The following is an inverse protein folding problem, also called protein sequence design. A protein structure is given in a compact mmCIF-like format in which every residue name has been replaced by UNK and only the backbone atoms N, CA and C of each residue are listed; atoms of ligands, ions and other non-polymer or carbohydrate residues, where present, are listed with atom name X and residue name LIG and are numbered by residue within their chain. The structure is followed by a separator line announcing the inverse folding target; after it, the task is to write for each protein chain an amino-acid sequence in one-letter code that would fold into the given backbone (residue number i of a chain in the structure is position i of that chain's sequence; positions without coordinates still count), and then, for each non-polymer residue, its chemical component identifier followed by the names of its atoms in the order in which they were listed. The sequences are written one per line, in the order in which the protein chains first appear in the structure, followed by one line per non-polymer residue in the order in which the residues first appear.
data_IF_787318920399
#
_entry.id   IF_787318920399
#
_cell.length_a   1.000
_cell.length_b   1.000
_cell.length_c   1.000
_cell.angle_alpha   90.00
_cell.angle_beta   90.00
_cell.angle_gamma   90.00
#
_symmetry.space_group_name_H-M   'P 1'
#
loop_
_entity.id
_entity.type
_entity.pdbx_description
1 polymer ?
#
# COMPACT_ATOMS: atom_id res chain seq x y z
N UNK A 1 3.68 1.29 -13.22
CA UNK A 1 2.38 1.69 -12.53
C UNK A 1 1.28 1.97 -13.75
N UNK A 2 1.36 2.01 -14.53
CA UNK A 2 0.40 2.46 -15.65
C UNK A 2 -0.36 1.18 -15.95
N UNK A 3 0.86 0.12 -16.58
CA UNK A 3 0.32 -1.21 -16.98
C UNK A 3 -0.57 -2.01 -15.60
N UNK A 4 -0.14 -1.69 -14.54
CA UNK A 4 -0.74 -2.47 -13.43
C UNK A 4 -2.08 -2.18 -13.27
N UNK A 5 -2.56 -0.97 -13.81
CA UNK A 5 -3.63 0.26 -13.25
C UNK A 5 -4.69 0.13 -14.54
N UNK A 6 -3.96 0.03 -15.62
CA UNK A 6 -4.90 -0.51 -16.82
C UNK A 6 -5.68 -2.00 -16.83
N UNK A 7 -4.44 -2.61 -16.33
CA UNK A 7 -5.06 -4.22 -16.19
C UNK A 7 -6.07 -4.22 -14.90
N UNK A 8 -6.28 -3.40 -13.89
CA UNK A 8 -7.21 -3.47 -13.13
C UNK A 8 -8.49 -3.07 -13.25
N UNK A 9 -8.30 -1.81 -14.46
CA UNK A 9 -9.43 -1.54 -14.88
C UNK A 9 -10.14 -2.41 -15.82
N UNK A 10 -9.53 -3.14 -16.73
CA UNK A 10 -9.53 -4.51 -17.72
C UNK A 10 -10.66 -5.10 -17.05
N UNK A 11 -10.42 -5.92 -15.79
CA UNK A 11 -10.52 -6.91 -14.75
C UNK A 11 -11.96 -6.53 -14.41
N UNK A 12 -12.12 -5.35 -14.30
CA UNK A 12 -13.39 -4.73 -13.42
C UNK A 12 -14.77 -4.07 -14.86
N UNK A 13 -14.24 -4.11 -15.87
CA UNK A 13 -14.86 -3.91 -16.79
C UNK A 13 -15.28 -5.54 -17.23
N UNK A 14 -14.60 -6.74 -17.61
CA UNK A 14 -15.30 -7.70 -17.80
C UNK A 14 -15.94 -8.61 -16.84
N UNK A 15 -16.06 -8.26 -15.70
CA UNK A 15 -17.39 -8.52 -14.36
C UNK A 15 -18.73 -8.26 -14.54
N UNK A 16 -19.64 -9.15 -15.07
CA UNK A 16 -20.98 -9.07 -15.33
C UNK A 16 -21.77 -8.66 -14.08
N UNK A 17 -21.11 -9.12 -12.67
CA UNK A 17 -22.09 -9.06 -11.73
C UNK A 17 -22.62 -7.77 -11.37
N UNK A 18 -23.47 -6.93 -10.84
CA UNK A 18 -23.80 -6.18 -9.88
C UNK A 18 -23.55 -6.22 -8.62
N UNK A 19 -22.78 -5.60 -8.65
CA UNK A 19 -22.02 -5.56 -6.84
C UNK A 19 -23.15 -4.78 -6.00
N UNK A 20 -23.81 -5.87 -5.45
CA UNK A 20 -24.53 -5.15 -4.32
C UNK A 20 -23.44 -4.53 -2.99
N UNK A 21 -23.90 -3.17 -3.13
CA UNK A 21 -23.25 -2.18 -2.25
C UNK A 21 -23.80 -2.50 -0.94
N UNK A 22 -23.32 -3.43 -0.17
CA UNK A 22 -23.82 -3.94 1.02
C UNK A 22 -22.50 -2.88 1.92
N UNK A 23 -22.73 -2.02 3.03
CA UNK A 23 -22.51 -1.44 3.45
C UNK A 23 -21.67 -1.94 4.80
N UNK A 24 -20.81 -2.66 4.60
CA UNK A 24 -20.29 -3.67 5.49
C UNK A 24 -18.86 -2.58 5.95
N UNK A 25 -18.84 -2.38 7.18
CA UNK A 25 -17.28 -1.53 7.53
C UNK A 25 -16.27 -3.69 7.50
N UNK A 26 -15.35 -3.06 7.54
CA UNK A 26 -14.06 -4.11 7.38
C UNK A 26 -12.87 -4.29 8.92
N UNK A 27 -12.86 -4.81 10.06
CA UNK A 27 -11.82 -4.71 10.77
C UNK A 27 -10.88 -5.74 10.61
N UNK A 28 -9.73 -5.45 10.91
CA UNK A 28 -8.73 -6.49 10.82
C UNK A 28 -7.87 -6.42 11.63
N UNK A 29 -8.30 -8.21 13.00
CA UNK A 29 -7.56 -8.18 14.02
C UNK A 29 -6.34 -9.89 14.11
N UNK A 30 -5.76 -9.84 14.80
CA UNK A 30 -5.36 -11.22 15.11
C UNK A 30 -5.43 -12.05 15.45
N UNK A 31 -5.49 -13.09 15.07
CA UNK A 31 -6.45 -14.77 15.26
C UNK A 31 -6.01 -14.93 16.83
N UNK A 32 -6.78 -14.67 17.61
CA UNK A 32 -6.91 -15.67 18.92
C UNK A 32 -8.07 -16.79 19.22
N UNK A 33 -8.18 -17.73 19.31
CA UNK A 33 -8.96 -18.62 19.34
C UNK A 33 -10.20 -18.54 20.25
N UNK A 34 -9.33 -17.87 21.38
CA UNK A 34 -10.65 -18.06 22.29
C UNK A 34 -11.40 -16.10 22.76
N UNK A 35 -10.29 -15.44 21.99
CA UNK A 35 -11.40 -13.97 22.16
C UNK A 35 -11.98 -13.81 20.51
N UNK A 36 -11.86 -14.56 19.15
CA UNK A 36 -12.04 -13.80 17.69
C UNK A 36 -13.29 -14.55 17.75
N UNK A 37 -13.72 -15.13 18.35
CA UNK A 37 -15.06 -16.15 17.80
C UNK A 37 -16.29 -15.49 18.52
N UNK A 38 -15.88 -15.01 19.67
CA UNK A 38 -16.78 -14.00 20.33
C UNK A 38 -17.18 -12.47 19.73
N UNK A 39 -16.30 -11.91 19.37
CA UNK A 39 -15.77 -10.63 18.85
C UNK A 39 -17.00 -10.94 17.74
N UNK A 40 -16.22 -12.04 16.65
CA UNK A 40 -17.47 -11.47 15.42
C UNK A 40 -18.29 -12.03 15.42
N UNK A 41 -19.22 -12.56 16.49
CA UNK A 41 -20.53 -12.67 16.52
C UNK A 41 -20.88 -11.44 17.61
N UNK A 42 -20.41 -10.86 18.67
CA UNK A 42 -20.82 -9.08 18.19
C UNK A 42 -20.64 -7.97 17.27
N UNK A 43 -19.19 -8.47 16.84
CA UNK A 43 -19.23 -7.37 15.20
C UNK A 43 -20.42 -7.42 14.40
N UNK A 44 -20.44 -8.35 13.73
CA UNK A 44 -21.62 -9.22 13.37
C UNK A 44 -23.13 -8.24 13.21
N UNK A 45 -23.58 -8.12 14.40
CA UNK A 45 -24.42 -7.26 14.66
C UNK A 45 -24.67 -6.03 14.23
N UNK A 46 -23.64 -5.26 14.13
CA UNK A 46 -23.41 -3.99 13.84
C UNK A 46 -22.80 -3.99 12.10
N UNK A 47 -23.31 -4.72 11.46
CA UNK A 47 -22.47 -4.39 10.08
C UNK A 47 -21.08 -4.71 9.61
N UNK A 48 -20.82 -4.76 11.12
CA UNK A 48 -18.84 -5.17 10.98
C UNK A 48 -18.22 -6.65 10.49
N UNK A 49 -17.23 -6.68 9.86
CA UNK A 49 -17.06 -7.88 9.64
C UNK A 49 -15.11 -7.80 9.70
N UNK A 50 -14.99 -8.90 10.64
CA UNK A 50 -14.05 -9.04 11.40
C UNK A 50 -13.23 -9.73 9.98
N UNK A 51 -11.79 -9.30 10.08
CA UNK A 51 -10.99 -10.11 9.13
C UNK A 51 -9.79 -10.53 9.53
N UNK A 52 -9.10 -11.55 9.24
CA UNK A 52 -7.82 -12.15 10.58
C UNK A 52 -6.38 -11.99 9.47
N UNK A 53 -5.47 -11.45 10.32
CA UNK A 53 -4.27 -11.45 10.11
C UNK A 53 -3.27 -12.12 11.13
N UNK A 54 -1.94 -13.01 10.18
CA UNK A 54 -1.14 -13.44 11.23
C UNK A 54 -0.13 -12.26 11.84
N UNK A 55 0.22 -12.25 13.29
CA UNK A 55 1.03 -11.52 13.50
C UNK A 55 2.54 -11.69 13.07
N UNK A 56 2.76 -13.00 12.42
CA UNK A 56 4.29 -14.13 12.90
C UNK A 56 4.58 -13.78 11.40
N UNK A 57 4.35 -13.28 10.22
CA UNK A 57 4.54 -13.13 9.04
C UNK A 57 5.97 -12.78 8.75
N UNK A 58 6.44 -13.64 7.72
CA UNK A 58 7.87 -14.25 7.04
C UNK A 58 8.82 -12.54 7.35
N UNK A 59 7.97 -12.01 6.63
CA UNK A 59 8.53 -10.51 6.81
C UNK A 59 9.02 -9.79 7.78
N UNK A 60 8.02 -10.16 8.84
CA UNK A 60 8.92 -9.31 10.05
C UNK A 60 9.68 -10.13 10.59
N UNK A 61 9.68 -11.82 10.48
CA UNK A 61 10.80 -12.30 11.09
C UNK A 61 12.13 -12.43 10.79
N UNK A 62 11.76 -12.22 9.45
CA UNK A 62 13.21 -11.98 8.24
C UNK A 62 13.78 -10.58 8.42
N UNK A 63 13.24 -9.47 8.58
CA UNK A 63 13.00 -8.05 8.40
C UNK A 63 13.26 -7.60 6.36
N UNK A 64 13.57 -7.00 6.89
CA UNK A 64 13.36 -6.11 5.37
C UNK A 64 15.22 -6.35 5.12
N UNK A 65 15.42 -7.23 4.30
CA UNK A 65 16.84 -8.35 4.11
C UNK A 65 17.64 -6.41 3.74
N UNK A 66 16.83 -5.62 3.02
CA UNK A 66 17.70 -4.40 2.51
C UNK A 66 17.92 -3.33 3.72
N UNK A 67 19.60 -2.92 4.20
CA UNK A 67 19.50 -1.50 4.72
C UNK A 67 18.70 -0.41 4.59
N UNK A 68 18.12 0.37 5.09
CA UNK A 68 17.65 1.83 4.12
C UNK A 68 18.36 2.66 3.91
N UNK A 69 18.77 2.73 2.89
CA UNK A 69 19.49 3.59 2.45
C UNK A 69 19.06 5.32 2.52
N UNK A 70 19.93 6.18 2.64
CA UNK A 70 19.17 8.00 2.61
C UNK A 70 18.72 7.59 1.22
N UNK A 71 17.50 8.92 1.47
CA UNK A 71 16.92 8.95 0.17
C UNK A 71 18.08 9.98 -0.72
N UNK A 72 18.91 10.88 -0.71
CA UNK A 72 19.82 11.30 -1.64
C UNK A 72 21.08 9.99 -1.86
N UNK A 73 21.31 8.91 -0.88
CA UNK A 73 21.58 7.81 -1.93
C UNK A 73 21.16 6.99 -3.05
N UNK A 74 20.05 7.23 -2.89
CA UNK A 74 18.98 6.30 -3.59
C UNK A 74 18.52 6.92 -4.87
N UNK A 75 18.45 5.90 -6.23
CA UNK A 75 18.18 6.46 -7.88
C UNK A 75 16.48 6.73 -7.42
N UNK A 76 16.29 8.18 -8.27
CA UNK A 76 14.68 8.28 -7.59
C UNK A 76 14.81 9.65 -8.82
N UNK A 77 13.48 10.36 -8.62
CA UNK A 77 12.97 11.95 -9.18
C UNK A 77 13.55 12.85 -8.21
N UNK A 78 14.07 14.31 -9.21
CA UNK A 78 14.63 15.13 -8.00
C UNK A 78 14.26 16.45 -8.63
N UNK A 79 13.67 17.18 -7.95
CA UNK A 79 13.53 18.68 -8.28
C UNK A 79 14.76 19.98 -8.35
N UNK A 80 14.47 20.28 -9.07
CA UNK A 80 15.49 21.74 -8.95
C UNK A 80 15.02 23.14 -9.25
N UNK A 81 15.42 23.79 -8.13
CA UNK A 81 14.30 25.10 -8.60
C UNK A 81 15.36 26.06 -9.43
N UNK A 82 14.77 27.13 -10.21
CA UNK A 82 15.46 27.80 -11.24
C UNK A 82 15.48 29.19 -10.39
N UNK A 83 16.68 29.70 -10.06
CA UNK A 83 16.81 31.04 -9.23
C UNK A 83 16.14 32.38 -9.60
N UNK A 84 16.59 32.26 -10.98
CA UNK A 84 15.36 33.67 -11.25
C UNK A 84 13.80 33.68 -11.67
N UNK A 85 13.52 32.33 -11.83
CA UNK A 85 11.99 32.49 -11.80
C UNK A 85 11.23 31.12 -11.43
N UNK A 86 9.89 31.29 -10.93
CA UNK A 86 9.14 29.98 -10.52
C UNK A 86 9.13 28.70 -11.25
N UNK A 87 9.27 28.21 -11.91
CA UNK A 87 9.97 27.07 -12.83
C UNK A 87 10.75 26.26 -12.05
N UNK A 88 10.34 24.76 -12.12
CA UNK A 88 11.19 23.52 -11.61
C UNK A 88 11.30 22.94 -12.76
N UNK A 89 12.59 22.25 -12.69
CA UNK A 89 13.09 21.44 -13.75
C UNK A 89 12.71 19.74 -12.44
N UNK A 90 11.84 18.85 -13.19
CA UNK A 90 11.85 17.41 -13.02
C UNK A 90 12.10 16.41 -13.46
N UNK A 91 13.50 15.84 -12.70
CA UNK A 91 14.18 15.15 -13.66
C UNK A 91 14.40 13.56 -12.62
N UNK A 92 14.37 12.14 -13.66
CA UNK A 92 14.52 10.76 -13.46
C UNK A 92 15.61 10.65 -13.07
N UNK A 93 16.80 9.90 -12.17
CA UNK A 93 18.05 9.42 -12.44
C UNK A 93 18.23 7.69 -11.80
N UNK A 94 18.42 7.37 -12.62
CA UNK A 94 18.84 5.43 -11.63
C UNK A 94 20.30 5.87 -11.19
N UNK A 95 21.48 6.72 -11.35
CA UNK A 95 22.30 6.98 -9.87
C UNK A 95 21.91 7.41 -8.87
N UNK A 96 22.31 7.21 -8.13
CA UNK A 96 22.60 8.02 -6.44
C UNK A 96 22.06 9.56 -6.97
N UNK A 97 21.08 10.49 -6.04
CA UNK A 97 20.95 11.56 -6.14
C UNK A 97 22.18 12.55 -6.18
N UNK A 98 22.99 12.15 -4.97
CA UNK A 98 24.27 12.52 -4.82
C UNK A 98 25.38 12.37 -5.76
N UNK A 99 25.29 11.60 -6.83
CA UNK A 99 26.59 11.61 -7.71
C UNK A 99 26.34 12.27 -8.85
N UNK A 100 24.61 12.98 -8.66
CA UNK A 100 24.79 14.03 -9.64
C UNK A 100 24.53 15.55 -8.96
N UNK A 101 24.49 15.64 -8.50
CA UNK A 101 24.56 17.07 -7.20
C UNK A 101 25.45 17.14 -6.28
#
# INVERSE_FOLDING_TARGET
IIRRCKMKLHRLEGTRLLAESTDYKYVCVPYDRHVTRGLTSVFQRFNIRLAFKSSNTIGKVLGNVKDKIPTLDCSGVYKIKCGDCDCFYLGQTRRRVLVRF
#
